data_IF_564419297077
#
_entry.id   IF_564419297077
#
_cell.length_a   1.000
_cell.length_b   1.000
_cell.length_c   1.000
_cell.angle_alpha   90.00
_cell.angle_beta   90.00
_cell.angle_gamma   90.00
#
_symmetry.space_group_name_H-M   'P 1'
#
loop_
_entity.id
_entity.type
_entity.pdbx_description
1 polymer ?
#
# COMPACT_ATOMS: atom_id res chain seq x y z
N UNK A 1 10.87 6.24 -21.67
CA UNK A 1 10.87 7.46 -20.58
C UNK A 1 10.76 7.00 -19.27
N UNK A 2 11.75 7.20 -18.63
CA UNK A 2 12.18 7.28 -16.89
C UNK A 2 11.22 8.02 -16.27
N UNK A 3 11.37 7.92 -14.77
CA UNK A 3 10.68 7.27 -14.17
C UNK A 3 9.60 7.97 -12.85
N UNK A 4 8.86 6.97 -12.14
CA UNK A 4 8.12 7.08 -11.02
C UNK A 4 6.94 6.46 -10.00
N UNK A 5 6.19 5.76 -10.24
CA UNK A 5 4.98 6.53 -10.36
C UNK A 5 4.45 4.35 -9.55
N UNK A 6 4.32 4.21 -8.23
CA UNK A 6 3.61 3.72 -7.37
C UNK A 6 2.94 3.84 -6.23
N UNK A 7 4.62 4.66 -5.34
CA UNK A 7 4.23 5.73 -3.87
C UNK A 7 3.94 7.20 -4.68
N UNK A 8 4.08 7.80 -5.76
CA UNK A 8 3.95 8.76 -6.36
C UNK A 8 2.00 8.31 -6.58
N UNK A 9 1.75 7.71 -7.28
CA UNK A 9 0.52 7.68 -7.80
C UNK A 9 -0.48 7.33 -6.82
N UNK A 10 -0.12 6.09 -5.51
CA UNK A 10 -1.20 6.08 -4.08
C UNK A 10 -0.81 7.68 -3.32
N UNK A 11 0.09 8.23 -3.84
CA UNK A 11 0.13 9.93 -2.98
C UNK A 11 -0.54 10.61 -4.07
N UNK A 12 -0.51 10.89 -5.39
CA UNK A 12 -1.50 11.73 -6.23
C UNK A 12 -2.71 10.98 -5.75
N UNK A 13 -2.82 9.91 -5.56
CA UNK A 13 -4.73 9.91 -5.71
C UNK A 13 -5.28 10.12 -4.46
N UNK A 14 -4.01 9.83 -2.95
CA UNK A 14 -4.79 10.47 -2.05
C UNK A 14 -4.66 12.33 -1.73
N UNK A 15 -3.56 12.85 -2.54
CA UNK A 15 -3.52 14.43 -2.50
C UNK A 15 -4.46 14.49 -3.42
N UNK A 16 -5.27 14.35 -4.30
CA UNK A 16 -5.78 14.61 -5.33
C UNK A 16 -7.94 14.34 -4.16
N UNK A 17 -7.85 13.30 -3.70
CA UNK A 17 -8.68 13.21 -3.10
C UNK A 17 -9.80 12.47 -3.53
N UNK A 18 -9.59 11.05 -4.11
CA UNK A 18 -10.18 10.21 -4.96
C UNK A 18 -10.17 8.77 -4.59
N UNK A 19 -11.33 8.76 -4.43
CA UNK A 19 -12.27 7.05 -3.98
C UNK A 19 -11.40 6.55 -4.39
N UNK A 20 -10.63 5.09 -3.90
CA UNK A 20 -10.20 3.59 -4.22
C UNK A 20 -11.00 2.96 -5.18
N UNK A 21 -12.21 3.34 -5.10
CA UNK A 21 -13.05 2.80 -6.09
C UNK A 21 -13.00 3.34 -7.55
N UNK A 22 -12.71 4.63 -7.96
CA UNK A 22 -12.74 5.86 -9.09
C UNK A 22 -12.23 4.46 -10.22
N UNK A 23 -13.16 4.82 -11.24
CA UNK A 23 -12.29 4.29 -12.59
C UNK A 23 -11.21 4.22 -13.11
N UNK A 24 -10.38 5.57 -12.39
CA UNK A 24 -8.54 5.88 -12.61
C UNK A 24 -7.96 5.25 -11.73
N UNK A 25 -8.80 4.88 -10.75
CA UNK A 25 -8.11 3.74 -9.55
C UNK A 25 -7.65 2.09 -10.15
N UNK A 26 -8.74 1.81 -10.64
CA UNK A 26 -9.02 0.44 -11.20
C UNK A 26 -7.78 0.55 -12.69
N UNK A 27 -8.12 1.20 -13.56
CA UNK A 27 -7.49 1.47 -14.92
C UNK A 27 -5.84 1.61 -14.39
N UNK A 28 -5.17 1.97 -13.52
CA UNK A 28 -4.15 2.13 -12.71
C UNK A 28 -3.71 1.08 -11.98
N UNK A 29 -4.35 0.19 -11.19
CA UNK A 29 -4.21 -1.40 -10.76
C UNK A 29 -3.70 -1.66 -11.94
N UNK A 30 -4.67 -2.61 -13.30
CA UNK A 30 -5.33 -2.99 -14.39
C UNK A 30 -3.38 -2.49 -14.92
N UNK A 31 -2.69 -1.69 -15.27
CA UNK A 31 -1.83 -1.31 -16.18
C UNK A 31 -0.96 -1.59 -15.23
N UNK A 32 -0.28 -1.46 -13.76
CA UNK A 32 0.63 -1.73 -12.77
C UNK A 32 0.76 -3.35 -12.68
N UNK A 33 -0.67 -4.13 -12.85
CA UNK A 33 -0.87 -5.53 -13.61
C UNK A 33 0.08 -5.95 -14.47
N UNK A 34 0.09 -5.77 -16.02
CA UNK A 34 0.38 -5.72 -16.61
C UNK A 34 1.52 -5.22 -17.52
N UNK A 35 2.35 -4.30 -16.52
CA UNK A 35 3.63 -3.28 -17.60
C UNK A 35 4.62 -4.00 -16.34
N UNK A 36 5.63 -4.89 -16.90
CA UNK A 36 6.74 -5.16 -16.35
C UNK A 36 7.57 -4.15 -15.49
N UNK A 37 8.08 -3.11 -16.28
CA UNK A 37 8.81 -2.05 -15.41
C UNK A 37 8.23 -1.56 -14.22
N UNK A 38 6.25 -1.14 -14.49
CA UNK A 38 5.88 -1.31 -13.13
C UNK A 38 6.12 -2.03 -12.02
N UNK A 39 5.68 -2.80 -12.16
CA UNK A 39 6.25 -4.20 -11.57
C UNK A 39 7.10 -4.45 -10.72
N UNK A 40 8.06 -3.99 -11.42
CA UNK A 40 9.74 -4.24 -11.20
C UNK A 40 10.14 -3.31 -10.57
N UNK A 41 9.73 -1.81 -10.54
CA UNK A 41 10.00 -0.15 -9.60
C UNK A 41 8.68 -0.57 -8.38
N UNK A 42 7.56 -1.77 -8.46
CA UNK A 42 6.88 -1.80 -7.24
C UNK A 42 7.53 -2.39 -6.57
N UNK A 43 8.38 -3.54 -6.94
CA UNK A 43 9.04 -4.66 -6.06
C UNK A 43 10.53 -4.02 -5.36
N UNK A 44 11.12 -2.95 -6.07
CA UNK A 44 11.99 -2.52 -5.46
C UNK A 44 11.77 -1.45 -4.12
N UNK A 45 10.38 -1.15 -4.45
CA UNK A 45 10.14 0.16 -3.16
C UNK A 45 9.19 -0.62 -2.05
N UNK A 46 9.01 -2.56 -2.14
CA UNK A 46 8.49 -2.31 -1.53
C UNK A 46 9.64 -2.99 -0.22
N UNK A 47 10.56 -3.75 -1.40
CA UNK A 47 11.96 -4.43 -0.86
C UNK A 47 12.89 -3.10 -0.05
N UNK A 48 12.43 -1.64 -0.36
CA UNK A 48 12.99 -0.28 0.52
C UNK A 48 11.74 -0.43 2.02
N UNK A 49 11.03 -0.48 2.09
CA UNK A 49 9.62 -0.64 2.89
C UNK A 49 10.18 -1.62 3.46
N UNK A 50 10.71 -2.70 3.28
CA UNK A 50 11.14 -4.32 4.42
C UNK A 50 12.40 -3.78 4.79
N UNK A 51 13.43 -3.45 4.36
CA UNK A 51 14.53 -2.91 4.76
C UNK A 51 13.97 -1.83 6.02
N UNK A 52 13.28 -0.66 5.33
CA UNK A 52 13.09 0.22 6.79
C UNK A 52 12.32 -0.57 7.97
N UNK A 53 11.37 -1.19 7.60
CA UNK A 53 10.78 -2.21 9.15
C UNK A 53 11.73 -3.15 9.65
N UNK A 54 13.15 -3.90 9.02
CA UNK A 54 14.04 -5.01 9.38
C UNK A 54 14.40 -3.73 10.78
N UNK A 55 15.22 -2.39 9.95
CA UNK A 55 16.32 -1.61 10.92
C UNK A 55 15.25 -1.16 11.88
N UNK A 56 14.14 -0.75 11.70
CA UNK A 56 13.27 -0.13 12.56
C UNK A 56 11.93 -0.99 12.83
N UNK A 57 12.21 -1.67 13.77
CA UNK A 57 10.98 -2.56 14.34
C UNK A 57 10.32 -2.00 14.71
N UNK A 58 9.06 -1.65 14.30
CA UNK A 58 7.96 -1.18 14.98
C UNK A 58 7.64 -1.56 16.23
N UNK A 59 7.04 -0.75 17.53
CA UNK A 59 6.86 -1.15 19.00
C UNK A 59 5.72 -2.29 18.79
N UNK A 60 6.25 -3.19 20.01
CA UNK A 60 5.12 -3.95 19.79
C UNK A 60 3.60 -3.91 20.42
N UNK A 61 2.98 -3.52 19.64
CA UNK A 61 1.53 -3.15 19.92
C UNK A 61 0.95 -3.97 21.20
N UNK A 62 0.14 -3.04 22.02
CA UNK A 62 0.04 -3.83 23.10
C UNK A 62 -1.39 -4.47 22.94
N UNK A 63 -1.30 -5.80 23.35
CA UNK A 63 -1.80 -6.88 23.39
C UNK A 63 -3.57 -6.83 23.75
N UNK A 64 -3.85 -6.00 24.61
CA UNK A 64 -5.28 -4.90 24.62
C UNK A 64 -5.54 -4.45 23.30
N UNK A 65 -5.08 -3.82 22.72
CA UNK A 65 -5.11 -3.02 21.38
C UNK A 65 -5.73 -4.15 20.42
N UNK A 66 -4.65 -5.04 20.10
CA UNK A 66 -4.40 -6.51 19.41
C UNK A 66 -5.68 -7.27 19.76
N UNK A 67 -6.33 -7.59 20.76
CA UNK A 67 -7.21 -8.19 20.87
C UNK A 67 -8.87 -7.45 20.73
N UNK A 68 -8.81 -6.02 20.97
CA UNK A 68 -10.17 -5.03 20.95
C UNK A 68 -10.05 -5.21 19.33
N UNK A 69 -9.35 -5.02 18.70
CA UNK A 69 -8.83 -5.10 17.17
C UNK A 69 -9.89 -6.55 15.93
N UNK A 70 -9.24 -8.00 16.91
CA UNK A 70 -9.76 -9.06 16.61
C UNK A 70 -11.15 -9.13 16.64
N UNK A 71 -11.79 -8.89 17.98
CA UNK A 71 -13.03 -8.68 17.92
C UNK A 71 -14.02 -7.79 17.31
N UNK A 72 -13.56 -6.65 16.76
CA UNK A 72 -14.38 -6.20 15.92
C UNK A 72 -14.12 -6.41 14.42
N UNK A 73 -12.98 -7.33 14.07
CA UNK A 73 -12.84 -7.81 12.66
C UNK A 73 -13.73 -9.30 12.46
N UNK A 74 -13.87 -10.13 13.49
CA UNK A 74 -14.61 -11.21 13.68
C UNK A 74 -15.70 -11.51 14.13
N UNK A 75 -16.30 -10.33 14.39
CA UNK A 75 -17.89 -9.85 14.96
C UNK A 75 -18.55 -9.42 13.45
N UNK A 76 -18.93 -10.74 12.73
CA UNK A 76 -19.49 -10.28 11.64
C UNK A 76 -20.59 -8.90 11.61
N UNK A 77 -20.91 -8.24 10.64
CA UNK A 77 -21.78 -7.01 10.77
C UNK A 77 -22.89 -6.98 9.85
#
# INVERSE_FOLDING_TARGET
>A
MSPHTKKIVDELCNYLGYDFQSPMCKELHEHVKHCPECQQYIDSVKMTVKICQDVHPPEPVPETVKQELLKKIKSPK
#
